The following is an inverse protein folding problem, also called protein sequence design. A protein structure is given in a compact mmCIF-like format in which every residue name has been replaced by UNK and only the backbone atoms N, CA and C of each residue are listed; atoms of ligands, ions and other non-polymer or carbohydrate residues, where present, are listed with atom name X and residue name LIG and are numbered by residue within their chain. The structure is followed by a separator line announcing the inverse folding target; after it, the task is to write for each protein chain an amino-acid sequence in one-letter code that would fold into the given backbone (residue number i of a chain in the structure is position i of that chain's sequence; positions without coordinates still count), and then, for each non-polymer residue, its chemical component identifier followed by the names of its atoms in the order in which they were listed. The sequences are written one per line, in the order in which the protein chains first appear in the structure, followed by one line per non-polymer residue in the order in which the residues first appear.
data_IF_139618699843
#
_entry.id   IF_139618699843
#
_cell.length_a   1.000
_cell.length_b   1.000
_cell.length_c   1.000
_cell.angle_alpha   90.00
_cell.angle_beta   90.00
_cell.angle_gamma   90.00
#
_symmetry.space_group_name_H-M   'P 1'
#
loop_
_entity.id
_entity.type
_entity.pdbx_description
1 polymer ?
#
# COMPACT_ATOMS: atom_id res chain seq x y z
N UNK A 1 9.49 19.20 21.02
CA UNK A 1 10.50 19.21 20.31
C UNK A 1 11.54 20.81 19.56
N UNK A 2 12.18 20.67 20.68
CA UNK A 2 13.47 22.36 20.65
C UNK A 2 13.46 22.64 18.37
N UNK A 3 13.42 23.92 18.24
CA UNK A 3 13.07 23.93 16.73
C UNK A 3 14.52 23.39 16.10
N UNK A 4 15.82 23.34 16.94
CA UNK A 4 16.82 22.89 15.87
C UNK A 4 16.66 21.86 15.72
N UNK A 5 16.38 21.16 17.16
CA UNK A 5 16.46 19.55 16.81
C UNK A 5 15.53 18.61 15.48
N UNK A 6 14.84 19.91 15.26
CA UNK A 6 13.57 19.39 13.57
C UNK A 6 13.92 20.00 12.48
N UNK A 7 15.20 20.75 13.23
CA UNK A 7 15.68 20.70 11.31
C UNK A 7 17.27 19.99 11.08
N UNK A 8 18.17 19.83 12.25
CA UNK A 8 18.62 18.40 12.25
C UNK A 8 17.82 17.16 11.72
N UNK A 9 16.79 17.03 12.57
CA UNK A 9 16.05 15.90 11.79
C UNK A 9 15.55 15.99 10.58
N UNK A 10 14.65 16.91 10.34
CA UNK A 10 14.85 17.20 8.73
C UNK A 10 15.85 16.89 7.63
N UNK A 11 17.04 17.86 8.10
CA UNK A 11 17.93 17.36 6.68
C UNK A 11 18.82 16.21 6.61
N UNK A 12 18.53 15.62 8.36
CA UNK A 12 19.19 13.86 7.81
C UNK A 12 17.95 13.12 7.19
N UNK A 13 16.81 12.85 7.65
CA UNK A 13 16.00 12.69 6.69
C UNK A 13 15.96 12.64 5.23
N UNK A 14 15.04 14.11 4.33
CA UNK A 14 15.61 14.48 3.36
C UNK A 14 16.78 13.99 2.48
N UNK A 15 18.23 14.24 3.28
CA UNK A 15 19.49 13.83 2.71
C UNK A 15 19.20 12.30 2.47
N UNK A 16 18.69 11.66 3.44
CA UNK A 16 19.40 10.16 3.47
C UNK A 16 17.58 9.59 2.57
N UNK A 17 17.12 9.57 2.40
CA UNK A 17 15.52 9.68 1.51
C UNK A 17 16.29 10.14 -0.47
N UNK A 18 16.47 11.35 -0.35
CA UNK A 18 16.93 11.58 -1.36
C UNK A 18 18.26 10.45 -1.74
N UNK A 19 19.37 10.53 -1.08
CA UNK A 19 20.04 9.60 -1.84
C UNK A 19 19.96 8.37 -1.98
N UNK A 20 18.74 7.60 -1.08
CA UNK A 20 18.46 6.13 -1.43
C UNK A 20 17.99 6.01 -2.83
N UNK A 21 16.94 7.75 -3.46
CA UNK A 21 16.24 7.19 -4.44
C UNK A 21 16.65 7.55 -5.70
N UNK A 22 18.16 9.02 -5.43
CA UNK A 22 19.25 8.88 -6.26
C UNK A 22 19.90 7.52 -6.98
N UNK A 23 20.34 7.22 -5.71
CA UNK A 23 21.50 6.10 -6.43
C UNK A 23 21.10 4.90 -7.62
N UNK A 24 20.29 4.22 -7.07
CA UNK A 24 19.34 3.48 -7.81
C UNK A 24 18.84 4.50 -9.16
N UNK A 25 18.58 5.36 -9.21
CA UNK A 25 18.43 6.15 -10.47
C UNK A 25 19.27 6.01 -11.20
N UNK A 26 20.68 6.65 -10.50
CA UNK A 26 21.96 6.84 -11.48
C UNK A 26 22.61 5.47 -11.67
N UNK A 27 22.57 4.37 -10.74
CA UNK A 27 22.99 3.15 -10.79
C UNK A 27 21.94 2.65 -12.49
N UNK A 28 20.51 2.65 -12.76
CA UNK A 28 20.15 1.99 -13.47
C UNK A 28 19.59 2.59 -14.94
N UNK A 29 20.39 4.24 -14.48
CA UNK A 29 20.16 5.04 -15.76
C UNK A 29 20.75 4.87 -17.27
N UNK A 30 21.44 3.14 -17.84
CA UNK A 30 22.04 3.22 -18.93
C UNK A 30 21.69 1.64 -18.81
N UNK A 31 21.04 0.94 -18.06
CA UNK A 31 21.33 -0.50 -18.44
C UNK A 31 19.84 -0.88 -19.21
N UNK A 32 19.85 -2.14 -20.26
CA UNK A 32 18.72 -2.61 -20.68
C UNK A 32 18.18 -3.70 -19.82
N UNK A 33 17.26 -2.82 -19.30
CA UNK A 33 16.53 -4.36 -18.26
C UNK A 33 15.97 -5.35 -19.14
N UNK A 34 16.21 -6.28 -18.69
CA UNK A 34 15.37 -7.32 -19.16
C UNK A 34 13.84 -7.47 -19.03
N UNK A 35 12.95 -7.57 -20.07
CA UNK A 35 11.73 -7.33 -19.83
C UNK A 35 11.31 -8.45 -18.81
N UNK A 36 11.70 -9.06 -17.85
CA UNK A 36 11.12 -9.89 -16.64
C UNK A 36 11.28 -8.89 -15.64
N UNK A 37 12.48 -7.92 -15.39
CA UNK A 37 12.75 -6.77 -14.68
C UNK A 37 11.94 -5.72 -14.87
N UNK A 38 11.51 -5.13 -16.01
CA UNK A 38 10.09 -4.31 -16.11
C UNK A 38 9.04 -4.87 -15.94
N UNK A 39 8.69 -6.02 -16.02
CA UNK A 39 7.50 -6.44 -15.42
C UNK A 39 7.53 -6.76 -13.79
N UNK A 40 8.71 -6.91 -13.19
CA UNK A 40 8.46 -6.85 -11.68
C UNK A 40 8.69 -5.73 -11.38
N UNK A 41 9.03 -4.49 -12.16
CA UNK A 41 9.07 -3.20 -11.79
C UNK A 41 7.70 -2.83 -11.33
N UNK A 42 6.96 -3.02 -12.71
CA UNK A 42 5.46 -2.73 -12.55
C UNK A 42 4.44 -3.25 -11.49
N UNK A 43 5.29 -4.15 -11.12
CA UNK A 43 4.47 -4.91 -9.54
C UNK A 43 4.84 -4.27 -8.31
N UNK A 44 5.81 -3.00 -8.60
CA UNK A 44 6.08 -2.31 -7.44
C UNK A 44 4.91 -1.51 -6.53
N UNK A 45 4.13 -0.37 -7.59
CA UNK A 45 3.17 -0.13 -6.60
C UNK A 45 1.82 -0.97 -6.04
N UNK A 46 1.47 -1.73 -6.81
CA UNK A 46 0.44 -3.08 -6.54
C UNK A 46 1.10 -3.79 -4.43
N UNK A 47 2.70 -3.67 -5.40
CA UNK A 47 2.85 -4.35 -3.55
C UNK A 47 3.01 -3.61 -2.48
N UNK A 48 3.75 -2.81 -2.85
CA UNK A 48 3.61 -1.56 -1.67
C UNK A 48 2.12 -1.01 -1.47
N UNK A 49 0.94 -0.75 -2.25
CA UNK A 49 -0.35 -1.00 -1.96
C UNK A 49 -0.86 -1.85 -1.12
N UNK A 50 -0.35 -3.57 -1.06
CA UNK A 50 -0.83 -4.51 -0.31
C UNK A 50 -0.43 -4.55 0.97
N UNK A 51 1.24 -4.49 0.91
CA UNK A 51 2.06 -3.87 2.26
C UNK A 51 1.27 -3.10 3.38
N UNK A 52 0.94 -2.07 2.40
CA UNK A 52 0.14 -0.55 3.42
C UNK A 52 -1.47 -1.36 3.97
N UNK A 53 -1.90 -1.38 3.20
CA UNK A 53 -3.49 -2.28 3.38
C UNK A 53 -3.84 -3.55 4.37
N UNK A 54 -2.55 -4.60 3.99
CA UNK A 54 -2.16 -5.34 5.00
C UNK A 54 -2.02 -4.76 6.54
N UNK A 55 -0.77 -3.32 6.62
CA UNK A 55 -0.66 -3.21 8.01
C UNK A 55 -2.03 -2.63 9.13
N UNK A 56 -2.81 -2.00 8.04
CA UNK A 56 -4.11 -1.26 8.37
C UNK A 56 -5.22 -2.57 8.86
N UNK A 57 -5.35 -3.38 7.87
CA UNK A 57 -5.79 -4.48 8.28
C UNK A 57 -5.92 -5.09 9.82
N UNK A 58 -4.76 -5.52 10.32
CA UNK A 58 -3.70 -6.19 11.27
C UNK A 58 -3.75 -5.29 12.44
N UNK A 59 -4.86 -4.07 12.45
CA UNK A 59 -4.34 -2.79 13.72
C UNK A 59 -5.10 -3.74 14.70
N UNK A 60 -4.05 -4.45 16.06
CA UNK A 60 -4.45 -4.65 17.04
C UNK A 60 -5.53 -3.84 18.21
N UNK A 61 -5.57 -2.43 17.82
CA UNK A 61 -6.43 -1.42 18.24
C UNK A 61 -7.61 -1.68 17.81
N UNK A 62 -8.08 -2.39 16.53
CA UNK A 62 -9.45 -2.64 16.31
C UNK A 62 -10.13 -4.19 16.92
N UNK A 63 -9.38 -4.90 17.48
CA UNK A 63 -9.33 -6.08 17.92
C UNK A 63 -9.69 -5.98 19.50
N UNK A 64 -9.51 -4.51 20.08
CA UNK A 64 -10.01 -4.31 21.67
C UNK A 64 -11.31 -3.72 21.23
N UNK A 65 -12.19 -3.27 20.40
CA UNK A 65 -13.12 -2.88 20.15
C UNK A 65 -14.51 -3.73 19.56
N UNK A 66 -13.83 -4.81 19.58
CA UNK A 66 -14.51 -6.07 19.07
C UNK A 66 -14.23 -7.18 17.82
N UNK A 67 -14.91 -8.33 17.60
CA UNK A 67 -14.40 -9.15 16.58
C UNK A 67 -15.06 -8.66 15.45
N UNK A 68 -16.33 -7.99 15.36
CA UNK A 68 -16.84 -7.68 14.54
C UNK A 68 -16.39 -6.35 13.66
N UNK A 69 -15.82 -5.36 14.01
CA UNK A 69 -15.35 -4.61 13.88
C UNK A 69 -13.91 -4.95 13.26
N UNK A 70 -12.86 -6.05 13.49
CA UNK A 70 -11.61 -6.95 12.93
C UNK A 70 -11.86 -7.64 11.91
N UNK A 71 -12.93 -8.16 11.80
CA UNK A 71 -13.29 -9.00 10.67
C UNK A 71 -14.13 -8.48 9.54
N UNK A 72 -14.77 -7.24 9.68
CA UNK A 72 -15.12 -6.39 8.68
C UNK A 72 -14.81 -6.38 7.47
N UNK A 73 -13.86 -5.58 7.68
CA UNK A 73 -12.42 -5.01 6.38
C UNK A 73 -12.34 -6.72 5.11
N UNK A 74 -12.14 -7.71 6.39
CA UNK A 74 -11.55 -9.37 5.97
C UNK A 74 -12.90 -9.39 5.04
N UNK A 75 -14.30 -9.36 5.63
CA UNK A 75 -15.26 -9.92 4.93
C UNK A 75 -15.61 -9.19 3.75
N UNK A 76 -15.06 -7.83 3.74
CA UNK A 76 -15.46 -6.64 2.31
C UNK A 76 -14.50 -7.05 1.32
N UNK A 77 -13.21 -8.22 1.79
CA UNK A 77 -12.18 -8.72 0.72
C UNK A 77 -12.76 -9.43 -0.41
N UNK A 78 -13.78 -10.54 0.36
CA UNK A 78 -14.36 -11.26 -0.68
C UNK A 78 -15.17 -11.39 -1.68
N UNK A 79 -15.64 -10.03 -2.02
CA UNK A 79 -16.92 -9.48 -3.13
C UNK A 79 -15.70 -9.25 -4.68
N UNK A 80 -14.11 -8.18 -3.43
CA UNK A 80 -13.57 -7.79 -4.34
C UNK A 80 -12.63 -9.00 -4.99
N UNK A 81 -12.46 -10.22 -4.18
CA UNK A 81 -11.67 -11.46 -5.01
C UNK A 81 -12.20 -12.11 -6.12
N UNK A 82 -13.59 -11.83 -5.94
CA UNK A 82 -14.49 -12.67 -7.01
C UNK A 82 -14.07 -11.67 -8.07
N UNK A 83 -14.24 -9.89 -8.10
CA UNK A 83 -14.11 -9.02 -8.92
C UNK A 83 -12.95 -8.84 -9.51
N UNK A 84 -12.02 -9.23 -9.39
CA UNK A 84 -10.47 -9.43 -9.49
C UNK A 84 -10.42 -10.47 -10.24
N UNK A 85 -10.80 -11.64 -10.01
CA UNK A 85 -10.40 -12.59 -10.75
C UNK A 85 -11.33 -12.88 -12.24
N UNK A 86 -12.35 -12.36 -12.50
CA UNK A 86 -13.24 -11.65 -13.51
C UNK A 86 -12.64 -10.78 -14.80
N UNK A 87 -12.50 -9.80 -13.78
CA UNK A 87 -12.23 -8.24 -14.73
C UNK A 87 -11.09 -8.23 -14.77
N UNK A 88 -10.19 -8.26 -14.08
CA UNK A 88 -8.63 -8.38 -14.02
C UNK A 88 -8.45 -6.76 -14.29
N UNK A 89 -8.99 -6.12 -13.43
CA UNK A 89 -9.19 -4.57 -13.58
C UNK A 89 -8.92 -4.13 -12.32
N UNK A 90 -8.00 -3.60 -11.53
CA UNK A 90 -7.25 -2.56 -10.55
C UNK A 90 -8.67 -1.74 -10.13
N UNK A 91 -8.93 -0.85 -10.62
CA UNK A 91 -10.20 -0.22 -10.53
C UNK A 91 -11.44 -0.73 -9.99
N UNK A 92 -11.64 -1.33 -10.88
CA UNK A 92 -12.85 -2.31 -10.71
C UNK A 92 -13.20 -2.74 -9.19
N UNK A 93 -12.33 -3.45 -8.75
CA UNK A 93 -11.70 -3.71 -7.28
C UNK A 93 -11.99 -2.99 -6.20
N UNK A 94 -11.63 -1.70 -6.60
CA UNK A 94 -11.28 -0.62 -5.67
C UNK A 94 -13.16 -0.11 -5.35
N UNK A 95 -13.23 -0.03 -6.55
CA UNK A 95 -14.85 0.27 -6.55
C UNK A 95 -16.45 -0.70 -5.73
N UNK A 96 -15.95 -1.69 -6.22
CA UNK A 96 -16.21 -3.20 -5.25
C UNK A 96 -16.28 -3.00 -3.48
N UNK A 97 -14.84 -2.69 -3.51
CA UNK A 97 -14.10 -3.01 -2.24
C UNK A 97 -14.37 -1.63 -1.10
N UNK A 98 -14.44 -0.39 -1.35
CA UNK A 98 -15.34 0.90 -0.84
C UNK A 98 -16.33 0.29 -0.86
N UNK A 99 -17.45 0.25 -2.44
CA UNK A 99 -18.46 -0.10 -1.81
C UNK A 99 -19.24 -1.30 -0.66
N UNK A 100 -18.55 -2.18 -0.83
CA UNK A 100 -18.84 -3.79 -0.40
C UNK A 100 -18.35 -2.95 1.33
N UNK A 101 -17.42 -2.10 2.11
CA UNK A 101 -17.32 -2.09 2.92
C UNK A 101 -18.23 -0.72 3.56
N UNK A 102 -18.21 0.13 2.69
CA UNK A 102 -19.70 1.03 3.40
C UNK A 102 -20.29 0.24 3.54
N UNK A 103 -21.19 -0.73 2.99
CA UNK A 103 -22.32 -1.04 2.83
C UNK A 103 -21.94 -1.86 4.57
N UNK A 104 -20.88 -2.99 4.76
CA UNK A 104 -21.26 -3.59 5.85
C UNK A 104 -20.62 -2.46 7.16
N UNK A 105 -20.41 -1.22 7.01
CA UNK A 105 -20.19 -0.30 7.95
C UNK A 105 -21.80 0.15 8.32
N UNK A 106 -22.54 0.12 7.33
CA UNK A 106 -24.18 1.05 8.09
C UNK A 106 -25.03 -0.94 7.97
N UNK A 107 -24.45 -1.60 7.83
CA UNK A 107 -25.49 -2.86 8.30
C UNK A 107 -24.55 -3.06 10.29
#
# INVERSE_FOLDING_TARGET
MSWQSFWIIFAITVGCNLLCRLTPMLALSGQRMGENITRALSYIPTAAFAALVMSDLFNPAALSLGLWPFLRPAAAAIPVLLTARWTKSLGACILVGVGGYWLLTLL
#
